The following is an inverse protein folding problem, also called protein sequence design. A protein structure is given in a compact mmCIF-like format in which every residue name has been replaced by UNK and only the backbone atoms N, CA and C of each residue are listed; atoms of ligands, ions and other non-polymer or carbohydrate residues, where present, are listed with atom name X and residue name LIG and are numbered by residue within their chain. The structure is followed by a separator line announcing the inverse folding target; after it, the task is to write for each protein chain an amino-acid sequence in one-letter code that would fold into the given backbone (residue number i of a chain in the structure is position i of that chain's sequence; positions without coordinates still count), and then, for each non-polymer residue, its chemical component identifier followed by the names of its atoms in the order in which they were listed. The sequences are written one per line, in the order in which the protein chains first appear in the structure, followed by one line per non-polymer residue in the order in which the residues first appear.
data_IF_019136013835
#
_entry.id   IF_019136013835
#
_cell.length_a   1.000
_cell.length_b   1.000
_cell.length_c   1.000
_cell.angle_alpha   90.00
_cell.angle_beta   90.00
_cell.angle_gamma   90.00
#
_symmetry.space_group_name_H-M   'P 1'
#
loop_
_entity.id
_entity.type
_entity.pdbx_description
1 polymer ?
#
# COMPACT_ATOMS: atom_id res chain seq x y z
N UNK A 1 9.63 16.77 17.33
CA UNK A 1 9.65 15.86 15.78
C UNK A 1 10.25 14.32 15.62
N UNK A 2 10.82 14.08 16.35
CA UNK A 2 10.95 12.44 16.47
C UNK A 2 9.76 11.85 16.01
N UNK A 3 8.81 11.89 17.44
CA UNK A 3 7.42 11.04 17.25
C UNK A 3 6.28 11.26 16.43
N UNK A 4 6.43 12.98 16.01
CA UNK A 4 6.19 13.09 14.67
C UNK A 4 6.31 12.59 13.16
N UNK A 5 7.47 12.33 13.09
CA UNK A 5 7.70 12.04 11.91
C UNK A 5 7.80 10.18 12.04
N UNK A 6 8.17 9.77 13.42
CA UNK A 6 7.17 8.09 13.20
C UNK A 6 5.98 7.74 13.16
N UNK A 7 4.95 8.82 13.97
CA UNK A 7 3.78 8.89 13.32
C UNK A 7 3.31 8.62 11.85
N UNK A 8 4.00 9.96 11.35
CA UNK A 8 3.81 9.83 9.30
C UNK A 8 4.57 8.27 9.14
N UNK A 9 5.17 8.20 9.20
CA UNK A 9 6.04 6.60 8.51
C UNK A 9 4.89 5.79 8.73
N UNK A 10 4.19 5.71 9.86
CA UNK A 10 3.19 4.76 10.61
C UNK A 10 2.03 4.53 9.44
N UNK A 11 1.60 5.85 9.51
CA UNK A 11 0.18 6.00 8.44
C UNK A 11 0.83 5.75 7.39
N UNK A 12 1.75 6.12 6.57
CA UNK A 12 2.00 5.51 5.53
C UNK A 12 2.23 3.84 5.44
N UNK A 13 2.83 3.76 6.19
CA UNK A 13 3.14 1.79 6.85
C UNK A 13 1.17 1.23 6.58
N UNK A 14 0.52 2.04 7.13
CA UNK A 14 -1.42 1.84 6.99
C UNK A 14 -1.38 1.55 5.27
N UNK A 15 -1.36 3.16 5.05
CA UNK A 15 -1.44 3.40 3.54
C UNK A 15 -1.44 2.41 2.87
N UNK A 16 0.28 2.18 2.81
CA UNK A 16 0.47 0.56 1.77
C UNK A 16 -0.20 -0.65 2.22
N UNK A 17 -0.77 -0.77 3.56
CA UNK A 17 -1.25 -1.82 3.56
C UNK A 17 -2.88 -2.04 3.09
N UNK A 18 -3.39 -0.99 2.74
CA UNK A 18 -4.77 -0.29 2.97
C UNK A 18 -4.42 -1.08 0.91
N UNK A 19 -3.42 0.03 0.29
CA UNK A 19 -3.26 -0.30 -1.55
C UNK A 19 -2.60 -1.45 -1.67
N UNK A 20 -2.51 -2.70 -0.65
CA UNK A 20 -1.92 -4.22 -0.59
C UNK A 20 -3.61 -4.75 -0.73
N UNK A 21 -4.05 -4.72 0.30
CA UNK A 21 -5.11 -5.07 0.69
C UNK A 21 -6.48 -4.72 -0.78
N UNK A 22 -6.56 -3.68 -1.02
CA UNK A 22 -7.39 -3.01 -2.25
C UNK A 22 -6.89 -3.69 -3.48
N UNK A 23 -5.46 -4.33 -3.93
CA UNK A 23 -5.32 -4.48 -5.15
C UNK A 23 -5.22 -6.49 -4.95
N UNK A 24 -6.30 -6.70 -4.02
CA UNK A 24 -6.17 -7.99 -3.91
C UNK A 24 -7.64 -8.76 -4.16
N UNK A 25 -7.45 -9.15 -5.52
CA UNK A 25 -8.65 -9.96 -6.35
C UNK A 25 -9.54 -10.69 -5.11
N UNK A 26 -11.25 -10.25 -5.78
CA UNK A 26 -12.31 -10.96 -5.47
C UNK A 26 -12.57 -12.08 -6.75
N UNK A 27 -12.74 -13.31 -6.91
CA UNK A 27 -13.42 -13.33 -8.21
C UNK A 27 -12.71 -13.15 -9.39
N UNK A 28 -13.49 -13.46 -10.48
CA UNK A 28 -12.66 -13.42 -12.21
C UNK A 28 -12.31 -11.37 -12.37
N UNK A 29 -13.37 -10.93 -11.83
CA UNK A 29 -13.19 -9.68 -12.80
C UNK A 29 -13.08 -8.42 -11.43
N UNK A 30 -13.56 -8.57 -10.16
CA UNK A 30 -13.65 -7.71 -9.29
C UNK A 30 -12.16 -7.41 -7.93
N UNK A 31 -12.34 -6.34 -7.54
CA UNK A 31 -10.89 -6.41 -6.40
C UNK A 31 -11.57 -6.13 -5.29
N UNK A 32 -10.92 -6.19 -3.93
CA UNK A 32 -11.79 -5.50 -2.85
C UNK A 32 -11.96 -4.12 -2.56
N UNK A 33 -11.29 -3.64 -3.30
CA UNK A 33 -11.46 -1.93 -3.54
C UNK A 33 -12.18 -1.68 -5.00
N UNK A 34 -12.94 -2.92 -5.31
CA UNK A 34 -13.76 -2.12 -6.64
C UNK A 34 -14.84 -2.32 -5.85
N UNK A 35 -15.18 -3.21 -5.09
CA UNK A 35 -16.52 -3.13 -4.00
C UNK A 35 -16.64 -2.43 -2.93
N UNK A 36 -15.53 -1.50 -2.43
CA UNK A 36 -15.93 -0.52 -1.95
C UNK A 36 -15.96 0.68 -2.39
N UNK A 37 -15.64 0.82 -2.97
CA UNK A 37 -15.35 1.98 -4.60
C UNK A 37 -16.97 2.06 -5.20
N UNK A 38 -17.39 0.90 -5.92
CA UNK A 38 -18.70 1.03 -5.86
C UNK A 38 -19.93 1.29 -5.16
N UNK A 39 -19.76 0.81 -3.63
CA UNK A 39 -20.01 1.23 -2.23
C UNK A 39 -20.63 2.94 -2.16
N UNK A 40 -19.42 3.29 -2.65
CA UNK A 40 -19.01 4.83 -2.59
C UNK A 40 -19.34 5.88 -4.06
N UNK A 41 -19.86 5.14 -5.15
CA UNK A 41 -19.99 5.87 -6.33
C UNK A 41 -19.13 6.27 -6.89
N UNK A 42 -17.70 5.73 -6.52
CA UNK A 42 -16.45 6.02 -7.09
C UNK A 42 -15.62 4.76 -7.89
N UNK A 43 -15.01 5.82 -9.07
CA UNK A 43 -14.51 4.43 -10.04
C UNK A 43 -13.26 4.06 -9.44
N UNK A 44 -13.35 2.75 -9.53
CA UNK A 44 -11.76 2.68 -9.10
C UNK A 44 -10.77 2.25 -10.21
N UNK A 45 -9.57 2.82 -10.03
CA UNK A 45 -8.46 3.13 -10.77
C UNK A 45 -7.12 2.79 -10.15
N UNK A 46 -7.21 1.48 -10.74
CA UNK A 46 -5.75 0.76 -10.48
C UNK A 46 -4.48 1.22 -10.89
N UNK A 47 -4.19 2.17 -11.46
CA UNK A 47 -2.73 2.88 -11.35
C UNK A 47 -3.18 4.03 -10.30
N UNK A 48 -4.20 4.52 -9.66
CA UNK A 48 -4.11 5.52 -8.59
C UNK A 48 -3.68 4.74 -7.47
N UNK A 49 -4.54 3.68 -7.35
CA UNK A 49 -3.84 2.65 -6.05
C UNK A 49 -1.97 2.40 -6.31
N UNK A 50 -1.51 1.99 -7.83
CA UNK A 50 0.01 2.04 -7.50
C UNK A 50 0.72 3.18 -7.05
N UNK A 51 0.27 4.59 -7.66
CA UNK A 51 0.64 5.91 -7.24
C UNK A 51 0.83 6.20 -5.96
N UNK A 52 -0.61 5.66 -5.33
CA UNK A 52 -0.54 5.86 -3.99
C UNK A 52 0.80 5.26 -2.82
N UNK A 53 0.45 4.07 -3.27
CA UNK A 53 1.28 2.60 -2.62
C UNK A 53 3.19 3.97 -2.36
N UNK A 54 3.63 3.69 -3.81
CA UNK A 54 4.57 4.48 -4.48
C UNK A 54 5.03 5.54 -3.28
N UNK A 55 4.21 6.70 -3.12
CA UNK A 55 4.03 7.67 -2.08
C UNK A 55 4.30 7.62 -0.88
N UNK A 56 3.21 6.62 -0.65
CA UNK A 56 3.50 6.36 0.88
C UNK A 56 4.60 5.64 0.94
N UNK A 57 5.57 4.69 0.03
CA UNK A 57 6.64 4.02 0.49
C UNK A 57 8.04 4.65 -0.06
N UNK A 58 7.66 6.11 -0.31
CA UNK A 58 8.68 6.81 -0.34
C UNK A 58 9.03 7.52 0.97
N UNK A 59 7.37 8.21 1.58
CA UNK A 59 7.32 8.58 2.61
C UNK A 59 7.76 8.07 4.17
N UNK A 60 7.28 6.77 3.78
CA UNK A 60 7.67 5.60 5.06
C UNK A 60 9.66 5.32 5.17
N UNK A 61 10.02 5.31 3.95
CA UNK A 61 11.15 5.17 3.79
C UNK A 61 12.14 6.02 4.24
N UNK A 62 11.53 7.34 3.81
CA UNK A 62 12.40 8.79 4.54
C UNK A 62 12.15 8.77 5.85
N UNK A 63 11.05 8.79 6.36
CA UNK A 63 10.08 9.31 7.71
C UNK A 63 10.54 7.91 9.00
N UNK A 64 11.31 6.56 8.88
CA UNK A 64 11.45 5.47 9.37
C UNK A 64 12.98 5.10 9.41
N UNK A 65 13.69 5.66 8.31
CA UNK A 65 15.33 5.59 8.06
C UNK A 65 16.27 5.35 9.37
N UNK A 66 15.53 6.51 10.89
CA UNK A 66 16.79 6.63 11.43
C UNK A 66 16.13 5.17 12.92
N UNK A 67 15.08 4.54 12.74
CA UNK A 67 14.52 3.55 13.76
C UNK A 67 15.39 2.30 13.30
N UNK A 68 16.11 1.56 14.40
CA UNK A 68 16.79 0.58 14.22
C UNK A 68 15.92 -0.58 14.68
N UNK A 69 14.29 -0.46 14.32
CA UNK A 69 13.62 -1.72 14.60
C UNK A 69 13.58 -2.55 13.36
N UNK A 70 13.81 -4.51 13.54
CA UNK A 70 13.78 -5.21 12.60
C UNK A 70 12.41 -5.30 11.84
N UNK A 71 11.78 -5.27 12.75
CA UNK A 71 10.33 -5.79 12.15
C UNK A 71 9.86 -4.63 11.28
N UNK A 72 10.51 -3.44 11.91
CA UNK A 72 10.04 -2.37 10.78
C UNK A 72 10.49 -2.71 8.93
N UNK A 73 11.73 -3.05 9.10
CA UNK A 73 12.21 -3.21 7.86
C UNK A 73 11.83 -4.86 7.46
N UNK A 74 11.56 -5.63 7.91
CA UNK A 74 10.39 -6.60 7.32
C UNK A 74 8.99 -6.19 6.81
N UNK A 75 8.49 -5.47 7.96
CA UNK A 75 7.06 -5.28 7.09
C UNK A 75 7.24 -4.13 6.19
N UNK A 76 8.03 -3.56 5.82
CA UNK A 76 8.04 -2.76 5.03
C UNK A 76 8.44 -3.80 3.40
N UNK A 77 9.38 -4.31 3.41
CA UNK A 77 9.88 -5.43 2.67
C UNK A 77 9.16 -6.69 2.10
N UNK A 78 7.81 -6.96 3.18
CA UNK A 78 6.65 -7.83 2.88
C UNK A 78 5.41 -7.22 2.34
N UNK A 79 5.42 -5.43 2.78
CA UNK A 79 4.41 -4.60 2.07
C UNK A 79 4.93 -4.77 0.31
N UNK A 80 5.92 -4.37 0.57
CA UNK A 80 6.96 -4.09 -1.12
C UNK A 80 6.49 -5.60 -2.13
N UNK A 81 7.01 -6.77 -1.33
CA UNK A 81 6.65 -8.04 -2.18
C UNK A 81 5.25 -8.23 -2.57
N UNK A 82 4.29 -8.25 -1.77
CA UNK A 82 3.23 -8.08 -1.96
C UNK A 82 2.43 -7.44 -2.82
N UNK A 83 2.88 -6.08 -2.81
CA UNK A 83 2.14 -5.19 -3.88
C UNK A 83 3.06 -5.63 -4.91
N UNK A 84 4.44 -5.91 -4.99
CA UNK A 84 4.41 -6.43 -6.41
C UNK A 84 4.44 -7.73 -6.75
N UNK A 85 3.73 -8.67 -5.70
CA UNK A 85 3.02 -9.53 -6.58
C UNK A 85 1.55 -9.00 -7.58
N UNK A 86 1.08 -8.27 -6.86
CA UNK A 86 -0.05 -7.44 -6.86
C UNK A 86 -0.37 -6.95 -8.10
N UNK A 87 0.77 -6.22 -8.23
CA UNK A 87 1.50 -5.25 -9.98
C UNK A 87 1.21 -6.32 -10.72
N UNK A 88 2.45 -7.77 -10.78
CA UNK A 88 2.18 -8.49 -11.80
C UNK A 88 0.86 -8.76 -12.27
N UNK A 89 -0.13 -9.03 -11.13
CA UNK A 89 -0.86 -9.74 -11.62
C UNK A 89 -1.92 -8.96 -12.03
N UNK A 90 -1.62 -7.63 -12.15
CA UNK A 90 -2.24 -6.96 -13.46
C UNK A 90 -1.76 -7.02 -14.44
N UNK A 91 -0.76 -7.70 -15.28
CA UNK A 91 -0.23 -7.27 -16.05
C UNK A 91 -0.43 -8.73 -17.28
N UNK A 92 -0.02 -9.22 -16.12
CA UNK A 92 0.01 -10.94 -16.73
C UNK A 92 -1.96 -11.68 -16.89
N UNK A 93 -2.84 -10.47 -16.88
CA UNK A 93 -4.58 -10.99 -17.36
C UNK A 93 -4.97 -9.58 -17.97
#
# INVERSE_FOLDING_TARGET
MFKMKQWIGLLAGLIMLLAVLSSIKIGEDRYIASYAFDLLGLTHNRFVIILIFIAAWWVWGRTMKDVKAIWLNWSRLLLSFLFLVAFISFFIM
#
